data_IF_909205609744
#
_entry.id   IF_909205609744
#
_cell.length_a   1.000
_cell.length_b   1.000
_cell.length_c   1.000
_cell.angle_alpha   90.00
_cell.angle_beta   90.00
_cell.angle_gamma   90.00
#
_symmetry.space_group_name_H-M   'P 1'
#
loop_
_entity.id
_entity.type
_entity.pdbx_description
1 polymer ?
#
# COMPACT_ATOMS: atom_id res chain seq x y z
N UNK A 1 -8.27 -9.05 48.29
CA UNK A 1 -7.01 -8.30 47.90
C UNK A 1 -6.76 -8.20 46.21
N UNK A 2 -7.63 -7.23 45.59
CA UNK A 2 -6.90 -7.49 44.37
C UNK A 2 -6.57 -5.84 44.10
N UNK A 3 -5.32 -6.37 44.14
CA UNK A 3 -4.40 -4.49 43.57
C UNK A 3 -4.04 -5.17 41.99
N UNK A 4 -4.66 -5.31 41.39
CA UNK A 4 -4.67 -5.11 40.11
C UNK A 4 -3.79 -3.48 39.75
N UNK A 5 -2.77 -3.77 39.09
CA UNK A 5 -1.25 -2.47 39.38
C UNK A 5 -2.40 -1.78 38.23
N UNK A 6 -2.92 -0.66 38.37
CA UNK A 6 -2.97 0.17 36.93
C UNK A 6 -1.41 0.66 35.94
N UNK A 7 -0.35 0.24 36.23
CA UNK A 7 0.72 -0.42 35.27
C UNK A 7 0.93 -1.34 34.53
N UNK A 8 -0.10 -2.19 35.35
CA UNK A 8 -0.31 -3.55 34.11
C UNK A 8 -1.66 -3.53 33.18
N UNK A 9 -2.49 -2.91 33.63
CA UNK A 9 -3.75 -2.44 32.65
C UNK A 9 -3.15 -1.28 31.89
N UNK A 10 -2.38 -0.57 32.15
CA UNK A 10 -2.18 0.66 31.01
C UNK A 10 -0.68 0.21 30.09
N UNK A 11 0.08 -0.86 30.44
CA UNK A 11 0.89 -1.70 28.93
C UNK A 11 0.08 -2.86 28.93
N UNK A 12 -1.13 -3.32 29.12
CA UNK A 12 -2.04 -4.09 28.36
C UNK A 12 -2.57 -3.26 27.39
N UNK A 13 -2.77 -2.11 27.70
CA UNK A 13 -3.63 -0.95 26.55
C UNK A 13 -2.69 -1.21 25.76
N UNK A 14 -2.18 -0.67 25.82
CA UNK A 14 -0.90 -0.29 24.96
C UNK A 14 0.03 -1.72 24.21
N UNK A 15 0.23 -2.49 24.55
CA UNK A 15 0.09 -3.65 23.80
C UNK A 15 -0.79 -3.80 22.64
N UNK A 16 -1.90 -3.84 23.24
CA UNK A 16 -2.80 -4.68 22.36
C UNK A 16 -3.39 -3.27 21.47
N UNK A 17 -2.64 -1.90 21.49
CA UNK A 17 -2.67 -0.52 20.39
C UNK A 17 -1.72 -0.73 19.87
N UNK A 18 -0.80 -1.38 20.06
CA UNK A 18 0.82 -1.47 18.82
C UNK A 18 0.34 -2.76 18.37
N UNK A 19 -0.13 -3.79 18.76
CA UNK A 19 -1.17 -5.09 18.06
C UNK A 19 -1.46 -4.39 16.74
N UNK A 20 -2.69 -3.85 17.27
CA UNK A 20 -4.02 -3.68 16.58
C UNK A 20 -3.00 -2.37 15.27
N UNK A 21 -2.23 -1.69 15.62
CA UNK A 21 -1.49 -0.78 14.24
C UNK A 21 -0.67 -1.63 13.77
N UNK A 22 0.00 -2.36 14.29
CA UNK A 22 0.73 -3.31 13.46
C UNK A 22 -0.12 -4.51 12.25
N UNK A 23 -1.55 -4.46 12.86
CA UNK A 23 -2.13 -5.46 11.83
C UNK A 23 -2.57 -4.53 10.95
N UNK A 24 -3.41 -2.96 11.37
CA UNK A 24 -3.55 -2.12 10.50
C UNK A 24 -2.55 -1.90 9.10
N UNK A 25 -1.05 -1.70 9.39
CA UNK A 25 -0.19 -1.77 8.64
C UNK A 25 0.13 -2.81 7.82
N UNK A 26 0.42 -4.05 8.34
CA UNK A 26 0.07 -5.64 7.55
C UNK A 26 -0.47 -5.61 6.64
N UNK A 27 -1.65 -5.21 7.07
CA UNK A 27 -3.26 -5.40 6.15
C UNK A 27 -2.94 -4.61 4.72
N UNK A 28 -2.94 -3.45 5.12
CA UNK A 28 -2.43 -2.16 4.42
C UNK A 28 -1.50 -2.36 3.07
N UNK A 29 -0.22 -2.94 3.80
CA UNK A 29 0.79 -3.46 2.91
C UNK A 29 0.48 -4.37 1.72
N UNK A 30 -0.62 -5.80 2.26
CA UNK A 30 -0.44 -6.53 1.67
C UNK A 30 -1.95 -6.64 0.94
N UNK A 31 -2.95 -5.59 0.93
CA UNK A 31 -3.54 -4.83 -0.14
C UNK A 31 -2.95 -4.45 -1.07
N UNK A 32 -2.29 -3.47 -0.74
CA UNK A 32 -1.23 -2.29 -2.04
C UNK A 32 -0.53 -3.01 -2.51
N UNK A 33 0.39 -4.26 -2.22
CA UNK A 33 0.97 -5.21 -2.99
C UNK A 33 0.42 -5.94 -3.86
N UNK A 34 -0.68 -6.33 -3.67
CA UNK A 34 -1.78 -7.26 -4.36
C UNK A 34 -2.44 -5.96 -5.41
N UNK A 35 -2.83 -5.55 -5.16
CA UNK A 35 -3.44 -4.21 -6.13
C UNK A 35 -2.52 -3.72 -7.10
N UNK A 36 -1.35 -3.27 -6.61
CA UNK A 36 0.04 -3.10 -7.93
C UNK A 36 0.67 -4.35 -9.01
N UNK A 37 0.16 -5.58 -8.34
CA UNK A 37 0.18 -6.87 -9.29
C UNK A 37 -0.87 -6.75 -9.89
N UNK A 38 -2.59 -6.77 -9.95
CA UNK A 38 -3.24 -6.86 -10.32
C UNK A 38 -3.84 -5.57 -11.38
N UNK A 39 -2.92 -4.44 -11.51
CA UNK A 39 -2.67 -3.66 -12.60
C UNK A 39 -1.44 -3.40 -12.94
N UNK A 40 -0.81 -4.22 -12.82
CA UNK A 40 0.61 -3.31 -13.39
C UNK A 40 0.56 -3.28 -14.90
N UNK A 41 -0.22 -4.23 -15.93
CA UNK A 41 -0.48 -4.22 -17.11
C UNK A 41 -1.44 -3.17 -17.92
N UNK A 42 -1.89 -2.85 -16.75
CA UNK A 42 -2.97 -1.82 -17.03
C UNK A 42 -2.97 -0.63 -17.05
N UNK A 43 -3.35 0.37 -18.05
CA UNK A 43 -2.85 1.78 -18.22
C UNK A 43 -4.35 2.66 -18.10
N UNK A 44 -4.04 3.91 -17.28
CA UNK A 44 -5.35 4.61 -17.52
C UNK A 44 -4.98 6.17 -16.75
N UNK A 45 -6.01 6.96 -16.71
CA UNK A 45 -5.07 8.41 -16.18
C UNK A 45 -5.09 8.16 -14.50
N UNK A 46 -6.32 7.60 -14.24
CA UNK A 46 -6.04 7.32 -12.86
C UNK A 46 -4.91 6.69 -12.00
N UNK A 47 -4.25 6.12 -12.61
CA UNK A 47 -3.20 5.54 -12.04
C UNK A 47 -2.02 6.95 -11.69
N UNK A 48 -1.65 7.49 -12.60
CA UNK A 48 -1.24 8.93 -12.38
C UNK A 48 -2.24 9.71 -10.86
N UNK A 49 -2.92 9.81 -10.68
CA UNK A 49 -3.50 10.23 -9.78
C UNK A 49 -2.92 9.61 -8.83
N UNK A 50 -3.05 8.09 -8.44
CA UNK A 50 -3.10 7.06 -7.48
C UNK A 50 -1.44 7.14 -6.94
N UNK A 51 -0.65 7.20 -7.66
CA UNK A 51 0.77 7.01 -7.72
C UNK A 51 1.58 8.78 -6.90
N UNK A 52 0.32 9.20 -6.61
CA UNK A 52 0.60 10.68 -6.04
C UNK A 52 -0.35 10.20 -4.27
N UNK A 53 -0.48 9.19 -3.92
CA UNK A 53 -1.57 8.61 -3.06
C UNK A 53 -0.76 8.81 -1.94
N UNK A 54 -1.17 9.35 -0.94
CA UNK A 54 -0.36 9.51 0.34
C UNK A 54 -1.38 9.00 1.40
N UNK A 55 -0.71 8.21 2.50
CA UNK A 55 -1.91 8.12 3.73
C UNK A 55 -1.21 7.94 5.01
N UNK A 56 -2.09 8.12 5.94
CA UNK A 56 -1.47 8.16 7.45
C UNK A 56 -0.68 6.74 8.18
N UNK A 57 -0.40 6.68 8.99
CA UNK A 57 0.01 5.63 9.46
C UNK A 57 -1.13 4.66 10.22
N UNK A 58 -2.13 5.38 10.44
CA UNK A 58 -3.45 4.81 10.48
C UNK A 58 -4.55 4.29 9.94
N UNK A 59 -4.22 4.70 8.81
CA UNK A 59 -5.38 4.48 7.31
C UNK A 59 -5.24 2.98 7.07
N UNK A 60 -6.58 2.39 7.50
CA UNK A 60 -7.25 1.47 6.68
C UNK A 60 -7.06 0.74 5.46
N UNK A 61 -6.91 -0.59 5.19
CA UNK A 61 -6.63 -1.34 4.15
C UNK A 61 -7.85 -0.62 2.93
N UNK A 62 -9.06 -0.81 4.03
CA UNK A 62 -10.60 -0.26 3.16
C UNK A 62 -10.83 1.15 2.83
N UNK A 63 -9.84 2.22 3.80
CA UNK A 63 -10.16 3.67 3.52
C UNK A 63 -8.84 3.85 2.59
N UNK A 64 -7.95 3.22 2.06
CA UNK A 64 -7.52 3.73 0.90
C UNK A 64 -7.68 3.02 -0.01
N UNK A 65 -8.56 1.74 0.09
CA UNK A 65 -9.16 1.13 -0.92
C UNK A 65 -10.16 2.03 -1.97
N UNK A 66 -11.12 2.57 -0.68
CA UNK A 66 -12.11 3.54 -1.09
C UNK A 66 -11.43 4.72 -1.84
N UNK A 67 -10.66 5.11 -1.50
CA UNK A 67 -9.52 6.90 -2.14
C UNK A 67 -9.06 6.25 -3.41
N UNK A 68 -8.39 5.01 -3.65
CA UNK A 68 -8.53 4.65 -5.04
C UNK A 68 -9.64 4.09 -5.66
N UNK A 69 -10.81 4.07 -5.33
CA UNK A 69 -11.97 3.48 -6.07
C UNK A 69 -12.63 4.97 -6.00
N UNK A 70 -12.61 5.89 -5.55
CA UNK A 70 -12.87 7.23 -5.84
C UNK A 70 -12.23 7.80 -6.97
N UNK A 71 -10.66 8.12 -6.93
CA UNK A 71 -9.95 8.43 -8.15
C UNK A 71 -10.35 7.79 -9.54
N UNK A 72 -10.50 6.56 -9.24
CA UNK A 72 -10.83 5.38 -10.68
C UNK A 72 -12.42 6.14 -11.01
N UNK A 73 -13.21 6.37 -10.35
CA UNK A 73 -14.54 6.85 -10.41
C UNK A 73 -14.73 8.07 -11.17
N UNK A 74 -13.70 8.98 -10.51
CA UNK A 74 -14.29 10.64 -10.88
C UNK A 74 -13.60 10.65 -12.06
N UNK A 75 -12.33 10.08 -12.73
CA UNK A 75 -11.48 9.59 -14.01
C UNK A 75 -12.90 9.03 -14.87
N UNK A 76 -13.83 8.49 -14.69
CA UNK A 76 -14.29 7.86 -15.86
C UNK A 76 -13.83 6.04 -16.07
N UNK A 77 -13.28 5.78 -15.43
CA UNK A 77 -13.01 4.32 -15.17
C UNK A 77 -14.03 3.48 -15.26
N UNK A 78 -13.79 2.39 -16.27
CA UNK A 78 -14.61 1.19 -15.92
C UNK A 78 -14.90 0.49 -14.74
N UNK A 79 -15.88 1.04 -13.62
CA UNK A 79 -16.00 0.27 -12.36
C UNK A 79 -16.28 -1.26 -12.22
N UNK A 80 -16.43 -2.00 -13.01
CA UNK A 80 -16.82 -3.16 -12.51
C UNK A 80 -15.48 -4.14 -12.91
N UNK A 81 -14.20 -3.60 -13.42
CA UNK A 81 -12.92 -4.47 -13.54
C UNK A 81 -12.21 -3.50 -12.36
N UNK A 82 -12.43 -2.30 -12.08
CA UNK A 82 -11.76 -1.86 -10.84
C UNK A 82 -12.48 -2.76 -9.42
N UNK A 83 -13.70 -2.77 -9.43
CA UNK A 83 -14.46 -2.97 -7.83
C UNK A 83 -14.41 -4.65 -7.97
N UNK A 84 -14.11 -5.25 -8.67
CA UNK A 84 -13.26 -6.71 -8.96
C UNK A 84 -11.78 -6.61 -8.27
N UNK A 85 -10.48 -5.83 -9.31
CA UNK A 85 -9.79 -5.61 -8.71
C UNK A 85 -9.46 -5.76 -7.19
N UNK A 86 -10.09 -4.50 -6.77
CA UNK A 86 -10.37 -4.15 -5.14
C UNK A 86 -10.96 -4.98 -4.23
N UNK A 87 -12.00 -5.54 -4.61
CA UNK A 87 -12.09 -6.81 -3.94
C UNK A 87 -11.75 -7.89 -3.91
N UNK A 88 -11.02 -8.43 -4.73
CA UNK A 88 -9.29 -9.56 -5.32
C UNK A 88 -8.30 -8.79 -4.22
N UNK A 89 -8.13 -7.76 -3.92
CA UNK A 89 -7.01 -7.73 -3.23
C UNK A 89 -7.19 -7.34 -1.99
N UNK A 90 -8.56 -7.06 -1.40
CA UNK A 90 -8.83 -7.16 -0.14
C UNK A 90 -9.00 -8.34 0.50
N UNK A 91 -9.49 -8.97 -0.40
CA UNK A 91 -9.49 -10.43 0.15
C UNK A 91 -8.20 -10.73 -0.12
N UNK A 92 -7.36 -10.99 -0.48
CA UNK A 92 -5.83 -11.53 -0.26
C UNK A 92 -5.53 -10.73 0.95
N UNK A 93 -5.24 -9.53 1.23
CA UNK A 93 -4.92 -9.10 2.08
C UNK A 93 -5.24 -9.87 3.51
N UNK A 94 -6.48 -9.84 3.54
CA UNK A 94 -7.87 -11.11 4.65
C UNK A 94 -6.46 -12.01 4.62
N UNK A 95 -6.42 -13.12 3.83
CA UNK A 95 -5.65 -14.26 4.13
C UNK A 95 -4.31 -14.32 4.19
N UNK A 96 -3.73 -13.15 3.69
CA UNK A 96 -2.12 -13.37 3.72
C UNK A 96 -1.74 -12.91 5.17
N UNK A 97 -2.57 -12.21 5.94
CA UNK A 97 -2.28 -11.55 7.31
C UNK A 97 -2.32 -13.10 8.16
N UNK A 98 -2.56 -14.13 8.10
CA UNK A 98 -2.39 -15.23 8.73
C UNK A 98 -0.95 -15.79 8.88
N UNK A 99 -0.31 -15.49 7.65
CA UNK A 99 1.11 -15.79 8.04
C UNK A 99 1.99 -14.92 7.67
N UNK A 100 1.80 -13.46 6.93
CA UNK A 100 2.92 -12.69 7.23
C UNK A 100 3.16 -11.12 7.85
N UNK A 101 2.25 -11.24 9.02
CA UNK A 101 2.08 -9.89 9.52
C UNK A 101 3.29 -9.58 9.66
N UNK A 102 4.30 -10.02 10.36
CA UNK A 102 5.99 -9.28 10.39
C UNK A 102 6.38 -8.77 9.16
N UNK A 103 6.26 -9.37 7.97
CA UNK A 103 6.95 -9.21 6.99
C UNK A 103 6.06 -7.48 6.41
N UNK A 104 4.56 -7.46 6.58
CA UNK A 104 4.32 -7.11 5.54
C UNK A 104 4.27 -5.31 7.04
N UNK A 105 4.35 -5.25 8.08
CA UNK A 105 4.15 -4.44 9.18
C UNK A 105 5.58 -3.95 8.99
N UNK A 106 6.63 -4.64 9.16
CA UNK A 106 8.53 -3.90 8.57
C UNK A 106 8.52 -3.42 6.98
N UNK A 107 7.60 -3.82 6.15
CA UNK A 107 7.53 -3.39 4.57
C UNK A 107 6.10 -1.95 5.02
N UNK A 108 5.64 -2.09 5.83
CA UNK A 108 4.35 -0.92 5.69
C UNK A 108 5.61 0.59 5.22
N UNK A 109 4.71 1.28 3.81
CA UNK A 109 4.90 2.86 3.72
C UNK A 109 3.46 3.33 3.76
N UNK A 110 3.69 4.17 3.93
CA UNK A 110 2.77 5.80 3.90
C UNK A 110 2.63 6.48 2.85
N UNK A 111 2.81 6.03 1.47
CA UNK A 111 2.89 6.19 0.12
C UNK A 111 2.84 5.22 -1.12
N UNK A 112 2.58 5.92 -1.78
CA UNK A 112 2.43 4.63 -3.13
C UNK A 112 3.77 4.37 -4.08
N UNK A 113 4.65 5.42 -4.14
CA UNK A 113 5.81 5.68 -4.33
C UNK A 113 6.59 4.61 -3.98
N UNK A 114 6.59 4.51 -2.40
CA UNK A 114 7.41 3.61 -1.32
C UNK A 114 6.91 2.41 -1.53
N UNK A 115 5.66 1.87 -1.93
CA UNK A 115 5.05 0.41 -2.29
C UNK A 115 5.31 0.47 -3.26
N UNK A 116 5.70 0.75 -4.61
CA UNK A 116 6.55 0.81 -6.06
C UNK A 116 7.70 0.33 -5.77
N UNK A 117 8.45 1.14 -5.11
CA UNK A 117 9.97 0.48 -5.03
C UNK A 117 9.80 -0.67 -3.78
N UNK A 118 9.00 -1.29 -2.96
CA UNK A 118 8.97 -1.82 -2.25
C UNK A 118 8.29 -3.38 -3.48
N UNK A 119 7.60 -2.76 -3.83
CA UNK A 119 7.41 -3.70 -5.16
C UNK A 119 8.25 -3.85 -6.01
N UNK A 120 9.21 -3.18 -6.56
CA UNK A 120 10.74 -3.69 -7.22
C UNK A 120 11.10 -4.03 -6.74
N UNK A 121 11.70 -4.08 -5.28
CA UNK A 121 12.63 -4.74 -4.44
C UNK A 121 12.43 -6.15 -4.43
N UNK A 122 10.89 -6.67 -4.38
CA UNK A 122 10.21 -7.93 -4.31
C UNK A 122 10.75 -8.74 -5.36
N UNK A 123 10.61 -8.18 -6.80
CA UNK A 123 10.42 -9.06 -8.17
C UNK A 123 12.32 -8.68 -8.09
N UNK A 124 12.83 -7.67 -8.07
CA UNK A 124 14.02 -8.63 -8.08
C UNK A 124 14.76 -9.53 -7.25
N UNK A 125 14.59 -9.55 -6.10
CA UNK A 125 14.65 -10.77 -5.39
C UNK A 125 14.31 -12.05 -5.49
N UNK A 126 13.05 -11.99 -6.06
CA UNK A 126 12.08 -13.42 -7.00
C UNK A 126 12.82 -13.74 -8.29
N UNK A 127 13.19 -13.06 -9.11
CA UNK A 127 13.18 -13.04 -10.75
C UNK A 127 14.57 -12.89 -10.84
N UNK A 128 15.21 -12.75 -10.14
CA UNK A 128 16.32 -12.11 -10.28
C UNK A 128 16.54 -10.84 -11.14
N UNK A 129 17.93 -9.76 -11.33
CA UNK A 129 17.97 -8.40 -11.49
C UNK A 129 18.06 -8.07 -13.08
N UNK A 130 18.41 -9.31 -13.68
CA UNK A 130 18.54 -9.34 -15.66
C UNK A 130 17.29 -8.76 -16.08
N UNK A 131 16.99 -7.77 -16.84
CA UNK A 131 16.27 -7.21 -17.54
C UNK A 131 15.45 -7.75 -18.21
N UNK A 132 15.27 -8.79 -18.74
CA UNK A 132 14.23 -9.88 -19.87
C UNK A 132 13.60 -10.68 -18.97
N UNK A 133 13.57 -10.62 -17.87
CA UNK A 133 11.97 -11.83 -17.25
C UNK A 133 11.41 -11.12 -15.73
N UNK A 134 11.67 -9.66 -15.69
CA UNK A 134 10.91 -8.72 -15.01
C UNK A 134 9.78 -8.61 -15.49
N UNK A 135 8.29 -8.63 -14.98
CA UNK A 135 7.30 -8.04 -15.11
C UNK A 135 7.44 -6.70 -15.30
N UNK A 136 7.39 -5.53 -16.66
CA UNK A 136 7.75 -4.57 -16.72
C UNK A 136 6.41 -3.69 -15.80
N UNK A 137 6.95 -2.23 -14.97
CA UNK A 137 6.08 -1.64 -14.35
C UNK A 137 4.68 -1.07 -15.56
N UNK A 138 4.32 -1.42 -16.67
CA UNK A 138 3.47 -1.38 -17.78
C UNK A 138 2.29 -0.29 -17.35
N UNK A 139 1.85 -0.68 -16.84
CA UNK A 139 0.73 0.22 -15.55
C UNK A 139 1.22 1.41 -15.33
N UNK A 140 2.18 1.32 -14.75
CA UNK A 140 2.58 2.00 -13.44
C UNK A 140 4.17 2.95 -13.62
N UNK A 141 4.15 3.94 -13.14
CA UNK A 141 5.65 5.00 -14.06
C UNK A 141 6.50 4.22 -12.91
N UNK A 142 7.87 4.44 -13.26
CA UNK A 142 9.48 4.23 -12.73
C UNK A 142 9.00 5.30 -11.29
N UNK A 143 9.16 4.24 -9.81
CA UNK A 143 9.05 4.58 -8.42
C UNK A 143 10.11 6.11 -8.96
N UNK A 144 11.17 5.94 -9.57
CA UNK A 144 12.66 7.15 -8.96
C UNK A 144 12.35 8.20 -10.19
N UNK A 145 11.37 7.75 -11.50
CA UNK A 145 10.71 9.28 -12.01
C UNK A 145 9.81 10.01 -11.39
N UNK A 146 8.76 8.76 -10.44
CA UNK A 146 7.94 9.48 -9.50
C UNK A 146 8.39 10.81 -8.62
N UNK A 147 9.46 9.89 -7.88
CA UNK A 147 10.20 11.05 -6.60
C UNK A 147 10.78 11.84 -7.56
N UNK A 148 11.48 12.28 -8.94
CA UNK A 148 12.22 13.55 -9.50
C UNK A 148 11.22 14.08 -9.40
N UNK A 149 10.51 13.72 -9.81
CA UNK A 149 8.96 14.90 -10.20
C UNK A 149 8.05 14.92 -9.30
N UNK A 150 8.02 14.31 -7.83
CA UNK A 150 7.86 15.20 -6.64
C UNK A 150 8.69 15.81 -6.27
N UNK A 151 9.72 16.07 -6.14
CA UNK A 151 10.86 16.84 -5.86
C UNK A 151 10.62 18.10 -6.50
N UNK A 152 10.21 18.07 -8.06
CA UNK A 152 10.59 18.99 -8.59
C UNK A 152 9.24 19.97 -8.01
N UNK A 153 8.17 19.70 -7.66
CA UNK A 153 7.15 19.97 -7.72
C UNK A 153 7.03 20.70 -5.94
N UNK A 154 7.33 20.28 -5.12
CA UNK A 154 7.81 20.74 -4.18
C UNK A 154 8.84 21.94 -4.28
N UNK A 155 9.92 21.62 -4.66
CA UNK A 155 10.67 23.01 -5.06
C UNK A 155 9.98 24.33 -6.01
N UNK A 156 9.31 23.78 -7.05
CA UNK A 156 8.27 24.91 -7.31
C UNK A 156 6.94 25.14 -6.31
N UNK A 157 6.96 24.54 -5.50
CA UNK A 157 5.56 24.97 -4.51
C UNK A 157 5.87 26.10 -3.35
N UNK A 158 7.43 25.65 -2.99
CA UNK A 158 8.30 26.25 -2.23
C UNK A 158 7.80 27.62 -1.59
N UNK A 159 8.02 28.59 -0.64
CA UNK A 159 7.18 29.93 -0.34
C UNK A 159 7.94 30.93 -0.94
#
# INVERSE_FOLDING_TARGET
MVQGSWAEAVAESDINSTAQIALIKARRTAFIARFIVMRESKRSRSHRYIEQLEWNELASAEEVAQTIRRIFKDNGDSMEAVDRDLRRSLAHADRSLQHFVGEYCTRSTNNFVDALYDYERSNKLLFGGEQDEQPGLGGWCNPRELEIARNKRNAVSGP
#
